data_IF_218960874790
#
_entry.id   IF_218960874790
#
_cell.length_a   1.000
_cell.length_b   1.000
_cell.length_c   1.000
_cell.angle_alpha   90.00
_cell.angle_beta   90.00
_cell.angle_gamma   90.00
#
_symmetry.space_group_name_H-M   'P 1'
#
loop_
_entity.id
_entity.type
_entity.pdbx_description
1 polymer ?
#
# COMPACT_ATOMS: atom_id res chain seq x y z
N UNK A 1 -62.09 14.97 -32.90
CA UNK A 1 -60.89 14.85 -33.20
C UNK A 1 -59.73 14.50 -31.92
N UNK A 2 -59.23 13.07 -32.96
CA UNK A 2 -58.12 12.53 -32.16
C UNK A 2 -56.77 12.20 -32.60
N UNK A 3 -56.30 12.33 -31.41
CA UNK A 3 -54.82 12.59 -31.81
C UNK A 3 -54.40 11.58 -32.78
N UNK A 4 -53.57 11.57 -33.86
CA UNK A 4 -53.17 11.09 -34.82
C UNK A 4 -51.96 9.79 -34.29
N UNK A 5 -51.92 8.39 -34.89
CA UNK A 5 -51.38 7.69 -34.66
C UNK A 5 -49.63 7.80 -34.94
N UNK A 6 -49.47 8.56 -35.03
CA UNK A 6 -47.97 9.54 -35.53
C UNK A 6 -47.26 8.79 -34.01
N UNK A 7 -47.74 9.50 -32.89
CA UNK A 7 -47.00 9.37 -31.15
C UNK A 7 -46.28 7.98 -31.08
N UNK A 8 -47.18 6.95 -31.42
CA UNK A 8 -46.73 5.83 -31.01
C UNK A 8 -45.73 5.12 -31.41
N UNK A 9 -45.48 5.18 -32.92
CA UNK A 9 -44.39 4.73 -33.52
C UNK A 9 -43.25 5.30 -33.32
N UNK A 10 -42.92 6.48 -32.98
CA UNK A 10 -41.91 7.02 -32.60
C UNK A 10 -41.41 6.42 -31.15
N UNK A 11 -42.42 6.23 -30.28
CA UNK A 11 -42.03 5.68 -28.86
C UNK A 11 -41.53 4.55 -29.37
N UNK A 12 -42.30 3.28 -29.74
CA UNK A 12 -41.47 2.09 -29.87
C UNK A 12 -40.72 1.99 -30.89
N UNK A 13 -40.40 2.99 -31.77
CA UNK A 13 -38.80 2.94 -32.51
C UNK A 13 -38.09 3.27 -31.58
N UNK A 14 -37.86 4.46 -30.20
CA UNK A 14 -36.92 4.45 -29.27
C UNK A 14 -36.41 3.81 -28.17
N UNK A 15 -37.97 2.73 -27.89
CA UNK A 15 -37.68 1.90 -26.62
C UNK A 15 -37.07 0.65 -27.30
N UNK A 16 -36.69 0.57 -28.81
CA UNK A 16 -36.39 -0.90 -29.77
C UNK A 16 -34.81 -0.55 -29.61
N UNK A 17 -34.57 0.86 -29.91
CA UNK A 17 -33.27 1.58 -29.98
C UNK A 17 -32.37 1.01 -29.20
N UNK A 18 -33.39 1.97 -27.66
CA UNK A 18 -32.56 1.70 -26.64
C UNK A 18 -32.34 0.04 -25.92
N UNK A 19 -33.49 -0.72 -26.59
CA UNK A 19 -33.16 -1.98 -26.29
C UNK A 19 -31.90 -2.99 -26.75
N UNK A 20 -31.81 -2.35 -28.20
CA UNK A 20 -30.56 -2.97 -28.63
C UNK A 20 -29.80 -2.49 -28.16
N UNK A 21 -29.92 -0.56 -27.81
CA UNK A 21 -28.58 -0.45 -27.40
C UNK A 21 -28.14 -1.14 -26.05
N UNK A 22 -28.52 -1.32 -25.38
CA UNK A 22 -29.02 -2.16 -23.97
C UNK A 22 -28.15 -3.40 -23.91
N UNK A 23 -28.67 -4.49 -25.15
CA UNK A 23 -28.40 -5.43 -25.28
C UNK A 23 -26.76 -5.14 -25.91
N UNK A 24 -26.53 -4.73 -26.64
CA UNK A 24 -25.12 -4.83 -27.15
C UNK A 24 -23.96 -3.82 -26.43
N UNK A 25 -24.27 -2.86 -25.05
CA UNK A 25 -23.68 -2.59 -24.16
C UNK A 25 -23.27 -3.97 -23.59
N UNK A 26 -24.41 -5.13 -22.82
CA UNK A 26 -24.50 -5.72 -21.74
C UNK A 26 -23.39 -6.94 -22.85
N UNK A 27 -23.42 -7.13 -24.19
CA UNK A 27 -22.83 -8.17 -24.80
C UNK A 27 -21.14 -7.32 -24.96
N UNK A 28 -20.89 -5.79 -25.46
CA UNK A 28 -19.57 -5.49 -25.42
C UNK A 28 -18.91 -5.80 -23.74
N UNK A 29 -19.50 -5.31 -23.15
CA UNK A 29 -19.44 -5.84 -21.40
C UNK A 29 -18.92 -7.12 -21.18
N UNK A 30 -19.78 -7.87 -21.10
CA UNK A 30 -19.31 -9.68 -21.54
C UNK A 30 -18.53 -10.10 -22.52
N UNK A 31 -17.89 -9.51 -23.63
CA UNK A 31 -17.03 -9.42 -23.85
C UNK A 31 -15.87 -9.38 -23.59
N UNK A 32 -15.32 -7.96 -23.07
CA UNK A 32 -14.67 -7.28 -22.06
C UNK A 32 -14.20 -8.33 -21.39
N UNK A 33 -14.88 -8.29 -20.49
CA UNK A 33 -14.94 -9.29 -19.37
C UNK A 33 -14.14 -10.45 -19.50
N UNK A 34 -14.67 -11.26 -20.59
CA UNK A 34 -14.13 -12.67 -21.15
C UNK A 34 -12.55 -12.83 -21.51
N UNK A 35 -12.43 -11.04 -22.61
CA UNK A 35 -11.14 -11.21 -23.12
C UNK A 35 -10.04 -10.80 -21.70
N UNK A 36 -10.81 -9.95 -20.64
CA UNK A 36 -9.36 -9.96 -19.75
C UNK A 36 -9.10 -10.89 -18.74
N UNK A 37 -10.76 -12.04 -18.72
CA UNK A 37 -9.97 -13.24 -18.08
C UNK A 37 -9.15 -14.16 -18.56
N UNK A 38 -9.26 -14.32 -20.22
CA UNK A 38 -8.31 -15.08 -20.76
C UNK A 38 -7.18 -14.55 -20.74
N UNK A 39 -6.97 -13.50 -20.80
CA UNK A 39 -5.75 -12.67 -20.72
C UNK A 39 -4.80 -12.63 -19.31
N UNK A 40 -5.89 -12.71 -18.47
CA UNK A 40 -5.38 -13.24 -17.23
C UNK A 40 -4.83 -14.10 -16.57
N UNK A 41 -5.53 -15.11 -16.99
CA UNK A 41 -4.74 -16.73 -17.33
C UNK A 41 -3.80 -16.50 -17.44
N UNK A 42 -3.43 -16.17 -18.80
CA UNK A 42 -1.74 -15.92 -19.53
C UNK A 42 -0.95 -15.08 -18.94
N UNK A 43 -1.18 -14.63 -18.12
CA UNK A 43 -0.58 -13.57 -17.26
C UNK A 43 0.13 -13.94 -15.86
N UNK A 44 -0.94 -14.74 -15.27
CA UNK A 44 -0.55 -15.69 -14.23
C UNK A 44 0.32 -17.00 -14.99
N UNK A 45 -0.18 -17.16 -15.78
CA UNK A 45 0.99 -18.96 -16.19
C UNK A 45 2.19 -18.33 -16.65
N UNK A 46 2.76 -17.22 -17.16
CA UNK A 46 3.60 -16.27 -17.10
C UNK A 46 4.70 -16.04 -15.87
N UNK A 47 3.67 -16.06 -15.10
CA UNK A 47 4.10 -15.19 -13.84
C UNK A 47 4.52 -16.47 -12.68
N UNK A 48 4.11 -17.47 -13.07
CA UNK A 48 4.23 -19.00 -12.86
C UNK A 48 5.54 -19.65 -12.73
N UNK A 49 6.40 -19.17 -14.45
CA UNK A 49 7.10 -19.62 -14.76
C UNK A 49 8.48 -19.54 -14.37
N UNK A 50 9.27 -21.01 -14.34
CA UNK A 50 10.63 -20.84 -13.82
C UNK A 50 11.35 -19.76 -14.11
N UNK A 51 11.44 -19.65 -15.58
CA UNK A 51 12.00 -18.21 -16.04
C UNK A 51 12.11 -16.75 -15.33
N UNK A 52 13.00 -16.01 -14.73
CA UNK A 52 12.49 -14.96 -14.02
C UNK A 52 12.27 -13.89 -15.17
N UNK A 53 13.04 -14.07 -16.45
CA UNK A 53 12.26 -12.94 -17.14
C UNK A 53 10.89 -13.03 -17.84
N UNK A 54 10.37 -14.27 -18.07
CA UNK A 54 9.13 -15.02 -17.99
C UNK A 54 8.06 -14.10 -17.20
N UNK A 55 8.68 -14.50 -15.91
CA UNK A 55 8.13 -14.02 -14.96
C UNK A 55 8.31 -12.58 -14.76
N UNK A 56 8.75 -11.62 -15.73
CA UNK A 56 9.11 -10.07 -15.07
C UNK A 56 7.85 -9.85 -16.60
N UNK A 57 7.58 -10.78 -17.76
CA UNK A 57 6.61 -10.49 -18.42
C UNK A 57 5.25 -10.70 -17.84
N UNK A 58 5.23 -11.07 -17.48
CA UNK A 58 3.48 -11.73 -16.54
C UNK A 58 3.19 -10.66 -15.50
N UNK A 59 4.58 -10.35 -14.61
CA UNK A 59 4.30 -8.69 -14.10
C UNK A 59 3.35 -8.25 -14.62
N UNK A 60 4.20 -7.63 -15.63
CA UNK A 60 3.86 -6.23 -16.55
C UNK A 60 2.68 -6.55 -16.93
N UNK A 61 2.23 -8.14 -17.68
CA UNK A 61 1.16 -7.80 -18.43
C UNK A 61 -0.33 -8.26 -17.31
N UNK A 62 -0.26 -8.72 -15.91
CA UNK A 62 -0.46 -8.41 -14.91
C UNK A 62 -0.98 -7.01 -14.32
N UNK A 63 -0.14 -5.80 -13.87
CA UNK A 63 0.12 -4.27 -13.75
C UNK A 63 -0.60 -3.49 -15.47
N UNK A 64 -0.63 -4.03 -16.64
CA UNK A 64 -1.49 -3.85 -17.55
C UNK A 64 -3.28 -4.09 -17.45
N UNK A 65 -3.09 -5.46 -16.82
CA UNK A 65 -4.36 -6.09 -16.98
C UNK A 65 -4.98 -5.20 -15.79
N UNK A 66 -4.62 -4.73 -14.37
CA UNK A 66 -5.37 -4.16 -13.40
C UNK A 66 -5.80 -2.95 -14.21
N UNK A 67 -4.55 -2.13 -15.05
CA UNK A 67 -5.16 -0.60 -15.73
C UNK A 67 -6.19 -0.82 -16.35
N UNK A 68 -6.65 -1.80 -17.21
CA UNK A 68 -7.28 -1.92 -18.59
C UNK A 68 -8.60 -2.38 -17.81
N UNK A 69 -8.52 -2.61 -16.70
CA UNK A 69 -9.90 -3.91 -16.16
C UNK A 69 -11.41 -3.40 -16.34
N UNK A 70 -12.13 -3.82 -16.84
CA UNK A 70 -13.78 -3.77 -17.11
C UNK A 70 -14.06 -3.09 -15.72
N UNK A 71 -13.93 -3.60 -14.25
CA UNK A 71 -14.73 -3.36 -12.94
C UNK A 71 -13.50 -3.45 -11.92
N UNK A 72 -13.53 -3.03 -10.80
CA UNK A 72 -12.93 -2.52 -10.09
C UNK A 72 -11.89 -4.16 -9.11
N UNK A 73 -13.51 -5.09 -9.23
CA UNK A 73 -12.68 -6.08 -8.39
C UNK A 73 -11.87 -7.33 -9.16
N UNK A 74 -11.96 -6.76 -10.47
CA UNK A 74 -11.14 -7.40 -11.77
C UNK A 74 -9.51 -6.81 -11.59
N UNK A 75 -9.64 -5.38 -11.31
CA UNK A 75 -8.04 -4.30 -11.32
C UNK A 75 -7.71 -5.03 -9.60
N UNK A 76 -8.60 -5.51 -8.69
CA UNK A 76 -8.42 -6.34 -7.69
C UNK A 76 -7.65 -7.35 -7.60
N UNK A 77 -8.40 -8.23 -7.92
CA UNK A 77 -7.79 -9.84 -8.16
C UNK A 77 -6.49 -9.72 -9.41
N UNK A 78 -5.70 -8.66 -10.20
CA UNK A 78 -4.61 -8.43 -10.31
C UNK A 78 -3.42 -7.64 -10.01
N UNK A 79 -4.04 -7.03 -8.80
CA UNK A 79 -3.48 -6.44 -7.90
C UNK A 79 -3.10 -7.70 -6.50
N UNK A 80 -3.99 -8.39 -6.10
CA UNK A 80 -3.86 -9.62 -5.35
C UNK A 80 -2.75 -10.72 -5.85
N UNK A 81 -2.79 -10.83 -7.36
CA UNK A 81 -1.93 -11.98 -7.70
C UNK A 81 -0.46 -11.20 -7.47
N UNK A 82 -0.21 -10.77 -8.07
CA UNK A 82 1.23 -9.31 -7.27
C UNK A 82 1.43 -9.03 -6.04
N UNK A 83 0.65 -9.39 -4.99
CA UNK A 83 0.65 -9.08 -3.79
C UNK A 83 0.84 -10.46 -3.57
N UNK A 84 0.21 -11.36 -3.78
CA UNK A 84 0.35 -13.07 -3.36
C UNK A 84 2.00 -13.25 -3.97
N UNK A 85 2.39 -12.85 -4.96
CA UNK A 85 3.36 -13.26 -5.84
C UNK A 85 4.65 -13.05 -4.20
N UNK A 86 4.41 -11.63 -3.79
CA UNK A 86 5.62 -10.92 -2.81
C UNK A 86 5.28 -11.64 -1.48
N UNK A 87 4.51 -12.42 -1.63
CA UNK A 87 4.14 -13.36 -0.33
C UNK A 87 4.88 -14.62 0.14
N UNK A 88 4.91 -15.07 -1.15
CA UNK A 88 5.93 -16.04 -1.94
C UNK A 88 7.30 -16.14 -0.95
N UNK A 89 8.06 -17.34 -0.11
CA UNK A 89 9.61 -17.63 0.49
C UNK A 89 9.98 -16.33 -0.03
N UNK A 90 10.98 -15.68 0.50
CA UNK A 90 12.12 -15.15 0.06
C UNK A 90 13.26 -15.63 0.82
N UNK A 91 14.09 -16.21 -0.52
CA UNK A 91 15.45 -16.75 -0.39
C UNK A 91 16.16 -15.59 0.08
N UNK A 92 17.20 -15.69 1.08
CA UNK A 92 18.07 -14.82 1.14
C UNK A 92 18.94 -14.84 0.11
N UNK A 93 20.06 -13.63 0.40
CA UNK A 93 21.55 -13.39 -0.20
C UNK A 93 22.43 -14.35 -0.02
N UNK A 94 22.81 -15.53 -0.81
CA UNK A 94 23.66 -16.63 -0.63
C UNK A 94 24.86 -16.20 -0.16
N UNK A 95 25.17 -14.37 -1.02
CA UNK A 95 26.46 -13.57 -0.66
C UNK A 95 26.98 -13.97 -1.78
N UNK A 96 28.63 -13.17 -1.82
CA UNK A 96 29.45 -13.54 -3.29
C UNK A 96 30.40 -14.47 -2.91
N UNK A 97 30.38 -15.21 -2.38
CA UNK A 97 31.11 -16.71 -2.41
C UNK A 97 31.21 -17.30 -4.09
N UNK A 98 32.03 -17.30 -5.06
CA UNK A 98 32.16 -17.88 -6.08
C UNK A 98 31.60 -19.52 -5.97
N UNK A 99 31.46 -20.23 -5.02
CA UNK A 99 31.07 -21.69 -5.48
C UNK A 99 29.57 -21.45 -5.18
N UNK A 100 28.70 -20.10 -5.12
CA UNK A 100 27.52 -20.36 -4.85
C UNK A 100 27.07 -18.97 -6.27
N UNK A 101 27.80 -19.16 -6.97
CA UNK A 101 27.68 -18.17 -8.03
C UNK A 101 26.42 -18.16 -8.84
N UNK A 102 25.88 -19.56 -9.13
CA UNK A 102 24.90 -19.76 -9.89
C UNK A 102 24.09 -19.72 -9.33
N UNK A 103 23.70 -19.58 -7.61
CA UNK A 103 22.31 -19.45 -7.22
C UNK A 103 22.62 -18.07 -6.46
N UNK A 104 23.16 -17.29 -6.89
CA UNK A 104 23.51 -15.83 -6.46
C UNK A 104 22.98 -15.06 -7.72
N UNK A 105 23.48 -15.73 -9.18
CA UNK A 105 22.53 -15.09 -10.17
C UNK A 105 20.97 -15.48 -10.52
N UNK A 106 20.47 -16.93 -9.54
CA UNK A 106 18.87 -16.56 -9.78
C UNK A 106 18.59 -15.92 -8.20
N UNK A 107 18.69 -15.87 -7.60
CA UNK A 107 18.81 -15.08 -6.02
C UNK A 107 18.29 -13.19 -6.81
N UNK A 108 19.60 -12.73 -7.82
CA UNK A 108 19.10 -11.53 -7.85
C UNK A 108 18.09 -11.22 -8.97
N UNK A 109 17.82 -12.48 -10.41
CA UNK A 109 17.13 -12.52 -11.04
C UNK A 109 15.27 -12.63 -10.50
N UNK A 110 15.11 -13.24 -9.45
CA UNK A 110 13.56 -13.32 -8.84
C UNK A 110 13.81 -12.34 -8.07
N UNK A 111 15.30 -11.43 -7.11
CA UNK A 111 14.60 -10.42 -6.35
C UNK A 111 14.19 -9.04 -7.73
N UNK A 112 15.14 -9.04 -8.74
CA UNK A 112 14.53 -8.44 -9.66
C UNK A 112 13.04 -8.47 -10.40
N UNK A 113 12.45 -9.39 -10.24
CA UNK A 113 11.43 -10.10 -10.35
C UNK A 113 10.01 -9.21 -9.04
N UNK A 114 10.48 -9.31 -7.68
CA UNK A 114 9.95 -8.61 -6.95
C UNK A 114 10.12 -7.33 -6.46
N UNK A 115 11.06 -6.67 -6.79
CA UNK A 115 11.84 -5.09 -7.13
C UNK A 115 10.30 -4.56 -7.92
N UNK A 116 10.51 -5.48 -9.72
CA UNK A 116 9.81 -4.68 -10.14
C UNK A 116 8.36 -4.77 -9.97
N UNK A 117 7.42 -5.63 -9.26
CA UNK A 117 6.15 -5.33 -8.47
C UNK A 117 6.27 -4.48 -7.66
N UNK A 118 7.03 -3.98 -6.56
CA UNK A 118 7.42 -3.25 -5.73
C UNK A 118 7.29 -1.60 -6.50
N UNK A 119 8.34 -1.64 -6.98
CA UNK A 119 8.12 -0.62 -8.30
C UNK A 119 6.97 0.07 -9.11
N UNK A 120 6.05 -1.47 -9.22
CA UNK A 120 4.74 -0.79 -10.11
C UNK A 120 4.41 -0.58 -9.19
N UNK A 121 3.87 -0.81 -8.07
CA UNK A 121 2.87 -0.30 -7.22
C UNK A 121 3.18 0.49 -6.52
N UNK A 122 3.94 1.16 -6.38
CA UNK A 122 4.10 2.61 -6.07
C UNK A 122 3.90 3.44 -7.41
N UNK A 123 4.25 3.34 -8.48
CA UNK A 123 4.37 4.18 -9.56
C UNK A 123 2.69 3.87 -9.81
N UNK A 124 1.86 3.45 -9.73
CA UNK A 124 0.14 3.46 -10.19
C UNK A 124 -0.24 4.36 -8.62
N UNK A 125 0.40 4.34 -7.54
CA UNK A 125 -0.02 5.38 -6.21
C UNK A 125 -0.05 6.48 -6.40
N UNK A 126 1.35 6.69 -7.09
CA UNK A 126 2.13 8.43 -7.83
C UNK A 126 0.61 8.64 -8.23
N UNK A 127 -0.11 8.10 -9.07
CA UNK A 127 -1.04 8.67 -10.07
C UNK A 127 -2.02 9.41 -9.36
N UNK A 128 -2.37 10.58 -9.38
CA UNK A 128 -3.69 11.41 -8.99
C UNK A 128 -5.10 10.48 -9.06
N UNK A 129 -5.88 10.23 -7.92
CA UNK A 129 -6.99 9.77 -7.44
C UNK A 129 -7.66 9.77 -8.54
N UNK A 130 -8.40 8.64 -8.69
CA UNK A 130 -9.79 8.92 -9.95
C UNK A 130 -9.31 9.31 -11.74
N UNK A 131 -7.32 8.95 -11.63
CA UNK A 131 -7.24 8.79 -13.07
C UNK A 131 -7.02 7.02 -13.17
N UNK A 132 -7.63 7.08 -14.83
CA UNK A 132 -7.54 5.72 -15.06
C UNK A 132 -6.37 4.37 -14.70
N UNK A 133 -5.43 4.57 -14.03
CA UNK A 133 -4.23 3.89 -14.17
C UNK A 133 -3.79 4.00 -12.67
N UNK A 134 -4.68 4.47 -11.98
CA UNK A 134 -4.45 5.38 -10.17
C UNK A 134 -4.94 3.73 -9.77
N UNK A 135 -4.10 3.62 -9.00
CA UNK A 135 -4.31 2.16 -7.93
C UNK A 135 -4.47 2.77 -6.20
N UNK A 136 -4.97 3.74 -6.31
CA UNK A 136 -5.08 4.57 -5.02
C UNK A 136 -6.74 4.05 -4.64
N UNK A 137 -6.77 3.35 -3.78
CA UNK A 137 -8.08 2.68 -3.45
C UNK A 137 -8.15 1.33 -3.49
N UNK A 138 -7.46 0.90 -3.82
CA UNK A 138 -7.32 -0.93 -3.78
C UNK A 138 -6.32 -1.32 -3.03
N UNK A 139 -7.07 -2.31 -2.30
CA UNK A 139 -6.36 -3.22 -1.24
C UNK A 139 -4.70 -3.49 -1.68
N UNK A 140 -3.57 -3.51 -0.67
CA UNK A 140 -2.61 -3.85 -0.75
C UNK A 140 -2.15 -4.81 0.33
N UNK A 141 -2.23 -5.96 0.24
CA UNK A 141 -1.51 -7.23 0.87
C UNK A 141 -0.42 -7.60 0.76
N UNK A 142 0.39 -6.82 1.86
CA UNK A 142 1.61 -7.01 1.80
C UNK A 142 2.26 -7.44 2.92
N UNK A 143 1.69 -8.41 4.00
CA UNK A 143 1.71 -9.09 4.85
C UNK A 143 2.60 -10.20 5.23
N UNK A 144 3.73 -10.23 5.87
CA UNK A 144 5.21 -11.02 6.23
C UNK A 144 6.02 -10.96 4.71
N UNK A 145 5.78 -9.78 3.84
CA UNK A 145 6.46 -9.62 2.74
C UNK A 145 8.05 -9.10 3.18
N UNK A 146 9.13 -9.56 2.39
CA UNK A 146 10.46 -8.88 2.75
C UNK A 146 10.67 -7.53 1.87
N UNK A 147 11.00 -6.48 2.19
CA UNK A 147 11.36 -5.17 1.34
C UNK A 147 12.08 -4.46 1.87
N UNK A 148 13.25 -4.80 0.39
CA UNK A 148 14.46 -4.45 0.76
C UNK A 148 14.83 -3.57 -0.62
N UNK A 149 13.69 -3.09 -1.53
CA UNK A 149 13.72 -2.07 -2.10
C UNK A 149 12.56 -0.81 -2.25
N UNK A 150 12.92 0.21 -2.98
CA UNK A 150 12.37 1.68 -2.64
C UNK A 150 10.57 1.11 -3.52
N UNK A 151 9.61 2.02 -2.64
CA UNK A 151 8.41 1.82 -3.10
C UNK A 151 8.06 3.51 -2.66
N UNK A 152 7.35 4.13 -3.98
CA UNK A 152 6.70 5.57 -3.76
C UNK A 152 5.54 5.64 -3.86
N UNK A 153 5.10 6.12 -2.86
CA UNK A 153 3.74 6.43 -2.10
C UNK A 153 3.39 8.23 -2.04
N UNK A 154 4.76 8.89 -2.44
CA UNK A 154 4.39 10.48 -2.25
C UNK A 154 3.58 11.22 -2.46
N UNK A 155 2.79 11.90 -1.91
CA UNK A 155 1.46 12.53 -2.09
C UNK A 155 0.41 11.94 -2.28
N UNK A 156 0.38 10.36 -2.26
CA UNK A 156 -0.94 9.67 -2.29
C UNK A 156 -1.51 10.02 -1.22
N UNK A 157 -3.37 9.59 -1.76
CA UNK A 157 -4.00 9.83 -1.04
C UNK A 157 -4.68 8.20 -0.75
N UNK A 158 -4.84 8.03 0.72
CA UNK A 158 -5.34 6.81 1.28
C UNK A 158 -6.59 6.82 2.08
N UNK A 159 -7.90 7.50 1.03
CA UNK A 159 -9.12 7.23 1.59
C UNK A 159 -9.86 6.21 1.42
N UNK A 160 -9.48 5.72 0.93
CA UNK A 160 -9.90 3.91 0.81
C UNK A 160 -8.56 3.10 0.46
N UNK A 161 -9.07 1.51 0.88
CA UNK A 161 -8.35 0.67 0.64
C UNK A 161 -7.32 0.43 1.83
N UNK A 162 -6.93 -0.45 1.96
CA UNK A 162 -6.26 -0.83 3.13
C UNK A 162 -4.69 -1.32 2.48
N UNK A 163 -3.83 -0.81 3.25
CA UNK A 163 -2.21 -1.06 3.03
C UNK A 163 -1.71 -1.75 4.10
N UNK A 164 -1.40 -3.31 4.15
CA UNK A 164 -1.08 -4.17 5.16
C UNK A 164 0.40 -4.52 5.12
N UNK A 165 1.17 -4.29 6.11
CA UNK A 165 2.47 -4.60 5.81
C UNK A 165 2.83 -5.85 7.09
N UNK A 166 1.56 -5.83 7.95
CA UNK A 166 1.75 -7.21 9.31
C UNK A 166 2.74 -8.04 9.14
N UNK A 167 3.93 -8.39 9.81
CA UNK A 167 4.64 -9.21 9.74
C UNK A 167 5.56 -9.12 8.76
N UNK A 168 5.80 -7.71 8.06
CA UNK A 168 6.58 -7.61 6.89
C UNK A 168 8.16 -7.04 7.63
N UNK A 169 8.98 -7.24 6.93
CA UNK A 169 10.47 -6.98 6.98
C UNK A 169 10.83 -5.99 6.13
N UNK A 170 10.83 -5.02 6.25
CA UNK A 170 11.71 -3.63 5.89
C UNK A 170 13.33 -3.70 6.60
N UNK A 171 13.71 -4.41 5.65
CA UNK A 171 16.01 -4.21 5.54
C UNK A 171 16.76 -3.93 4.56
N UNK A 172 15.97 -2.85 3.74
CA UNK A 172 16.80 -1.92 2.89
C UNK A 172 15.61 -1.09 2.19
N UNK A 173 15.75 -0.54 0.67
CA UNK A 173 15.26 0.46 0.24
C UNK A 173 14.59 1.59 1.02
N UNK A 174 13.86 2.27 0.58
CA UNK A 174 13.05 3.55 1.09
C UNK A 174 11.34 3.06 1.12
N UNK A 175 10.51 3.44 1.40
CA UNK A 175 9.46 3.45 1.15
C UNK A 175 8.74 4.72 1.73
N UNK A 176 8.48 5.74 0.64
CA UNK A 176 7.77 6.89 0.94
C UNK A 176 6.18 7.44 0.82
N UNK A 177 6.03 7.70 1.61
CA UNK A 177 4.97 8.82 2.27
C UNK A 177 5.07 9.94 2.62
N UNK A 178 5.97 10.90 1.72
CA UNK A 178 6.40 12.09 1.74
C UNK A 178 4.94 12.65 1.42
N UNK A 179 4.40 13.56 2.23
CA UNK A 179 3.26 14.14 2.16
C UNK A 179 1.96 13.49 1.84
N UNK A 180 1.97 12.43 2.06
CA UNK A 180 0.56 11.54 1.77
C UNK A 180 -0.69 11.59 2.57
N UNK A 181 -2.09 11.63 2.36
CA UNK A 181 -2.81 11.67 3.08
C UNK A 181 -3.79 10.59 3.47
N UNK A 182 -3.75 10.60 4.70
CA UNK A 182 -4.69 9.17 5.27
C UNK A 182 -5.68 9.78 5.63
N UNK A 183 -7.20 9.66 5.05
CA UNK A 183 -8.64 10.54 5.92
C UNK A 183 -9.45 9.59 6.41
N UNK A 184 -9.50 7.96 6.20
CA UNK A 184 -9.96 6.75 6.61
C UNK A 184 -9.27 5.63 6.14
N UNK A 185 -8.51 5.51 4.89
CA UNK A 185 -7.48 4.11 4.61
C UNK A 185 -6.75 4.01 6.09
N UNK A 186 -6.32 2.71 6.08
CA UNK A 186 -6.07 2.03 7.31
C UNK A 186 -4.58 1.42 6.93
N UNK A 187 -3.63 2.02 7.04
CA UNK A 187 -2.15 1.05 7.22
C UNK A 187 -1.78 0.55 8.08
N UNK A 188 -1.13 -0.70 8.00
CA UNK A 188 -0.73 -2.14 9.07
C UNK A 188 0.72 -1.69 9.24
N UNK A 189 1.10 -2.12 10.16
CA UNK A 189 2.56 -2.43 10.53
C UNK A 189 2.65 -3.65 11.73
N UNK A 190 1.60 -4.36 12.17
CA UNK A 190 1.65 -4.77 13.36
C UNK A 190 2.83 -5.82 13.45
N UNK A 191 3.38 -5.96 14.33
CA UNK A 191 4.19 -7.02 14.29
C UNK A 191 5.61 -6.88 12.95
N UNK A 192 5.30 -5.74 12.64
CA UNK A 192 6.38 -5.73 11.30
C UNK A 192 8.06 -5.17 11.96
N UNK A 193 9.56 -5.61 11.22
CA UNK A 193 10.36 -5.22 11.67
C UNK A 193 11.39 -4.31 10.99
N UNK A 194 11.60 -3.28 11.55
CA UNK A 194 12.59 -2.52 10.76
C UNK A 194 13.82 -2.26 10.89
N UNK A 195 15.04 -3.40 10.00
CA UNK A 195 16.17 -3.30 10.24
C UNK A 195 16.93 -2.37 9.46
N UNK A 196 17.08 -2.49 8.91
CA UNK A 196 17.63 -1.53 7.87
C UNK A 196 16.86 -0.54 6.84
N UNK A 197 15.91 -0.76 6.59
CA UNK A 197 14.98 0.53 5.32
C UNK A 197 14.58 1.68 6.13
N UNK A 198 14.41 2.49 5.21
CA UNK A 198 13.76 3.75 5.38
C UNK A 198 12.49 3.94 5.37
N UNK A 199 11.46 4.71 6.33
CA UNK A 199 10.43 5.08 6.17
C UNK A 199 10.12 6.47 6.03
N UNK A 200 9.54 7.00 4.99
CA UNK A 200 9.53 8.33 4.79
C UNK A 200 8.06 8.99 5.14
N UNK A 201 7.35 9.61 6.58
CA UNK A 201 6.35 9.80 6.95
C UNK A 201 6.32 11.44 6.94
N UNK A 202 6.85 12.58 6.10
CA UNK A 202 7.85 13.55 6.51
C UNK A 202 6.17 14.57 5.71
N UNK A 203 5.30 15.33 6.41
CA UNK A 203 4.82 16.24 6.07
C UNK A 203 3.47 15.41 5.55
N UNK A 204 3.20 14.13 6.10
CA UNK A 204 2.21 13.23 5.51
C UNK A 204 0.81 13.79 6.72
N UNK A 205 -0.09 13.34 6.31
CA UNK A 205 -1.40 13.89 7.22
C UNK A 205 -2.22 12.67 7.54
N UNK A 206 -2.76 12.45 8.54
CA UNK A 206 -3.37 12.05 9.20
C UNK A 206 -4.95 12.54 9.46
N UNK A 207 -5.89 12.36 8.58
CA UNK A 207 -7.42 12.82 9.28
C UNK A 207 -8.55 11.71 9.71
N UNK A 208 -8.41 11.18 11.02
CA UNK A 208 -9.25 10.32 10.99
C UNK A 208 -8.94 8.89 10.06
N UNK A 209 -7.43 8.58 10.02
CA UNK A 209 -7.07 7.29 9.46
C UNK A 209 -6.54 6.64 10.30
N UNK A 210 -5.93 5.30 10.27
CA UNK A 210 -5.81 4.45 11.33
C UNK A 210 -4.12 3.79 10.73
N UNK A 211 -3.19 4.76 11.62
CA UNK A 211 -1.84 4.11 11.33
C UNK A 211 -1.39 3.23 12.49
N UNK A 212 -1.04 1.79 12.12
CA UNK A 212 -1.03 0.68 13.40
C UNK A 212 0.09 -0.06 13.79
N UNK A 213 1.23 0.69 14.18
CA UNK A 213 2.51 -0.40 14.36
C UNK A 213 2.73 -1.05 16.16
N UNK A 214 1.33 -1.78 16.64
CA UNK A 214 1.27 -2.61 17.66
C UNK A 214 2.21 -3.55 17.44
N UNK A 215 3.36 -3.54 18.28
CA UNK A 215 4.28 -4.89 18.42
C UNK A 215 5.17 -4.27 17.99
N UNK A 216 5.40 -3.32 16.61
CA UNK A 216 6.34 -3.68 15.44
C UNK A 216 7.66 -3.42 16.44
N UNK A 217 9.01 -3.59 16.00
CA UNK A 217 10.43 -3.60 16.17
C UNK A 217 11.53 -2.86 15.25
N UNK A 218 11.56 -2.09 15.91
CA UNK A 218 12.96 -1.02 15.43
C UNK A 218 14.20 -1.16 15.55
N UNK A 219 15.02 -1.90 14.98
CA UNK A 219 16.44 -2.85 15.09
C UNK A 219 17.59 -1.33 14.41
N UNK A 220 17.42 -0.88 13.36
CA UNK A 220 18.23 -0.36 12.77
C UNK A 220 17.60 0.64 11.95
N UNK A 221 16.49 0.44 11.30
CA UNK A 221 15.87 1.37 10.25
C UNK A 221 15.24 2.57 10.95
N UNK A 222 15.34 3.72 9.33
CA UNK A 222 14.33 4.83 10.12
C UNK A 222 13.30 5.18 9.84
N UNK A 223 12.36 5.38 10.60
CA UNK A 223 10.84 6.00 10.72
C UNK A 223 11.17 7.60 10.48
N UNK A 224 10.71 8.41 9.98
CA UNK A 224 10.64 9.87 9.80
C UNK A 224 9.26 10.74 9.68
N UNK A 225 8.65 10.78 10.88
CA UNK A 225 6.93 11.68 10.58
C UNK A 225 7.51 13.51 11.24
N UNK A 226 8.61 13.92 11.01
CA UNK A 226 8.78 14.82 11.05
C UNK A 226 7.68 16.04 9.86
N UNK A 227 7.31 17.35 10.91
CA UNK A 227 6.19 17.73 10.12
C UNK A 227 4.83 16.93 9.56
N UNK A 228 4.75 15.82 10.39
CA UNK A 228 3.78 14.88 9.83
C UNK A 228 2.49 16.12 10.60
N UNK A 229 1.05 15.88 10.40
CA UNK A 229 0.09 16.31 11.07
C UNK A 229 -0.97 15.09 11.52
N UNK A 230 -1.33 14.72 12.90
CA UNK A 230 -2.18 13.76 12.61
C UNK A 230 -3.38 14.66 13.47
N UNK A 231 -4.42 14.62 12.87
CA UNK A 231 -5.89 15.31 12.62
C UNK A 231 -6.80 14.32 13.29
N UNK A 232 -7.48 14.10 14.18
CA UNK A 232 -8.60 13.25 14.40
C UNK A 232 -8.23 11.63 14.11
N UNK A 233 -7.21 11.35 14.03
CA UNK A 233 -6.80 9.81 13.65
C UNK A 233 -5.90 9.18 14.33
N UNK A 234 -5.68 7.80 14.21
CA UNK A 234 -5.24 7.13 15.46
C UNK A 234 -3.93 6.47 14.84
N UNK A 235 -2.96 6.73 15.70
CA UNK A 235 -1.46 6.16 15.90
C UNK A 235 -1.09 5.52 16.48
N UNK A 236 -0.70 4.05 16.44
CA UNK A 236 -0.65 3.07 17.78
C UNK A 236 0.87 2.72 17.58
N UNK A 237 1.54 2.55 18.40
CA UNK A 237 2.77 2.03 18.85
C UNK A 237 3.31 1.44 20.61
N UNK A 238 1.50 0.94 20.25
CA UNK A 238 1.72 0.09 21.94
C UNK A 238 2.26 -1.20 21.83
N UNK A 239 3.37 -1.40 22.83
CA UNK A 239 3.60 -3.01 22.70
C UNK A 239 5.15 -2.81 21.70
N UNK A 240 5.54 -1.37 21.28
CA UNK A 240 5.99 -1.30 20.06
C UNK A 240 7.65 -1.23 20.91
N UNK A 241 9.02 -2.00 20.23
CA UNK A 241 10.55 -1.77 20.03
C UNK A 241 11.23 -0.93 20.08
N UNK A 242 11.86 -0.11 20.32
CA UNK A 242 12.62 0.93 20.01
C UNK A 242 14.13 0.55 20.56
N UNK A 243 14.66 -0.44 19.75
CA UNK A 243 16.25 -1.25 20.16
C UNK A 243 17.75 -0.72 19.36
N UNK A 244 17.19 0.53 18.34
CA UNK A 244 18.63 1.09 17.60
C UNK A 244 18.22 1.20 16.50
N UNK A 245 16.39 0.86 16.17
CA UNK A 245 15.95 1.98 14.75
C UNK A 245 15.98 3.43 15.31
N UNK A 246 15.94 4.43 14.80
CA UNK A 246 15.59 5.80 14.76
C UNK A 246 14.29 6.10 14.63
N UNK A 247 13.32 6.72 15.13
CA UNK A 247 11.97 7.47 15.04
C UNK A 247 12.49 8.75 15.52
N UNK A 248 11.67 9.49 14.42
CA UNK A 248 11.94 10.79 14.60
C UNK A 248 10.29 11.47 13.79
N UNK A 249 9.62 12.75 15.27
CA UNK A 249 8.56 12.90 15.43
C UNK A 249 8.44 14.81 15.75
N UNK A 250 10.14 15.16 14.83
CA UNK A 250 10.66 16.61 15.25
C UNK A 250 9.40 17.60 14.64
N UNK A 251 8.78 18.09 14.95
CA UNK A 251 7.73 19.04 14.26
C UNK A 251 6.70 18.49 13.52
N UNK A 252 6.67 17.22 14.24
CA UNK A 252 4.96 16.72 13.98
C UNK A 252 4.21 17.30 14.96
N UNK A 253 3.07 17.23 14.77
CA UNK A 253 1.30 17.73 15.34
C UNK A 253 0.41 16.96 15.99
N UNK A 254 -0.19 17.10 16.88
CA UNK A 254 -1.08 15.92 17.38
C UNK A 254 -1.98 17.21 17.74
N UNK A 255 -3.22 16.58 17.03
CA UNK A 255 -4.35 17.15 17.52
C UNK A 255 -5.54 16.66 16.93
N UNK A 256 -6.59 16.34 18.35
CA UNK A 256 -8.00 15.66 17.91
C UNK A 256 -7.72 13.89 17.92
N UNK A 257 -6.91 13.53 17.79
CA UNK A 257 -6.46 12.10 17.34
C UNK A 257 -5.81 11.82 18.68
N UNK A 258 -5.88 10.24 18.99
CA UNK A 258 -5.29 9.26 19.76
C UNK A 258 -3.73 9.13 19.42
N UNK A 259 -2.40 9.14 19.82
CA UNK A 259 -1.12 8.78 19.77
C UNK A 259 -0.90 7.85 20.66
N UNK A 260 -0.94 6.52 21.04
CA UNK A 260 -0.42 5.58 21.89
C UNK A 260 0.85 4.68 21.37
N UNK A 261 1.71 5.18 22.56
CA UNK A 261 3.31 4.27 22.92
C UNK A 261 2.72 3.37 23.69
N UNK A 262 2.03 3.08 24.45
CA UNK A 262 1.26 2.53 26.04
C UNK A 262 2.00 1.00 25.70
N UNK A 263 3.23 0.91 26.58
CA UNK A 263 4.11 -0.82 26.97
C UNK A 263 5.05 -0.67 25.85
N UNK A 264 5.17 0.42 25.05
CA UNK A 264 6.47 0.48 23.90
C UNK A 264 7.68 0.45 25.15
N UNK A 265 8.73 0.55 24.68
CA UNK A 265 10.03 0.06 24.98
C UNK A 265 10.80 0.27 24.29
N UNK A 266 12.04 0.89 25.09
CA UNK A 266 13.66 0.82 24.21
C UNK A 266 13.63 2.83 24.38
N UNK A 267 14.17 3.22 23.48
CA UNK A 267 14.66 4.79 23.27
C UNK A 267 13.41 5.26 23.34
N UNK A 268 13.17 6.56 23.94
CA UNK A 268 11.88 7.39 23.33
C UNK A 268 12.18 8.20 21.83
N UNK A 269 11.06 7.91 21.09
CA UNK A 269 11.17 8.60 19.64
C UNK A 269 11.87 10.15 19.57
N UNK A 270 12.40 10.49 18.76
CA UNK A 270 13.28 11.61 18.82
C UNK A 270 11.97 12.71 18.78
N UNK A 271 11.78 14.27 19.09
CA UNK A 271 10.80 15.22 19.13
C UNK A 271 9.41 15.02 19.72
N UNK A 272 9.28 13.55 19.97
CA UNK A 272 8.13 13.22 20.75
C UNK A 272 7.49 14.18 21.71
N UNK A 273 7.89 14.33 22.49
CA UNK A 273 7.95 15.46 23.71
C UNK A 273 7.36 16.89 22.90
N UNK A 274 8.34 17.09 21.78
CA UNK A 274 7.97 18.32 21.48
C UNK A 274 6.54 18.07 20.88
N UNK A 275 6.10 17.65 20.34
CA UNK A 275 5.16 17.20 19.38
C UNK A 275 3.58 16.88 20.01
N UNK A 276 4.10 16.13 21.20
CA UNK A 276 3.23 16.05 22.41
C UNK A 276 2.48 17.30 23.21
N UNK A 277 3.66 18.08 23.17
CA UNK A 277 3.01 19.24 24.25
C UNK A 277 3.46 19.18 25.11
N UNK A 278 2.72 20.72 26.11
CA UNK A 278 3.57 20.68 27.69
C UNK A 278 2.09 21.60 28.05
N UNK A 279 1.25 21.36 29.06
CA UNK A 279 1.23 19.68 29.32
C UNK A 279 0.82 18.34 28.07
N UNK A 280 1.07 17.26 28.52
CA UNK A 280 0.75 16.02 27.69
C UNK A 280 -0.64 15.76 27.31
N UNK A 281 -1.31 16.11 26.39
CA UNK A 281 -3.14 15.84 26.86
C UNK A 281 -2.89 13.93 26.65
N UNK A 282 -4.60 13.95 27.24
CA UNK A 282 -4.96 12.33 27.69
C UNK A 282 -4.80 11.69 26.33
N UNK A 283 -4.74 12.53 25.25
CA UNK A 283 -4.94 11.96 23.80
C UNK A 283 -3.60 10.87 23.53
N UNK A 284 -2.16 11.58 23.86
CA UNK A 284 -0.97 10.97 23.54
C UNK A 284 -0.56 10.14 24.91
N UNK A 285 -0.32 8.67 24.77
CA UNK A 285 0.07 7.89 26.33
C UNK A 285 1.23 7.69 25.86
N UNK A 286 2.07 7.93 26.56
CA UNK A 286 3.47 7.96 26.76
C UNK A 286 3.98 6.65 28.30
N UNK A 287 4.77 5.66 27.89
CA UNK A 287 5.19 5.41 28.73
C UNK A 287 6.18 5.73 30.00
N UNK A 288 5.82 5.26 31.28
CA UNK A 288 5.92 6.27 32.49
C UNK A 288 7.72 5.88 32.42
N UNK A 289 8.13 4.95 31.95
CA UNK A 289 9.69 4.99 31.82
C UNK A 289 10.21 6.46 30.90
N UNK A 290 9.78 6.91 30.23
CA UNK A 290 10.01 7.42 28.83
C UNK A 290 9.93 9.19 29.49
N UNK A 291 9.06 9.14 30.35
CA UNK A 291 8.63 10.71 31.42
C UNK A 291 10.44 11.07 31.81
N UNK A 292 10.25 12.68 31.79
CA UNK A 292 10.99 12.58 32.80
C UNK A 292 10.98 12.93 33.89
N UNK A 293 11.57 12.40 34.93
CA UNK A 293 12.00 12.58 36.50
C UNK A 293 11.26 13.70 36.90
N UNK A 294 10.39 13.54 37.99
CA UNK A 294 9.41 14.96 38.25
C UNK A 294 10.23 15.23 39.15
N UNK A 295 10.17 16.44 39.43
CA UNK A 295 11.10 16.92 40.66
C UNK A 295 11.34 16.99 41.92
#
# INVERSE_FOLDING_TARGET
MWPGPAGAGALVALVVAYRRQRVDETGAHREATRLHTERFSQAVDKLGSDSPAVRLGGVHALAGLADDAPTQDLRQTCIDVLCGYLQLPFTPDPGEDPAHQEEHHRYLAFRKVRHTILRLIGDHYRRPQGTHRSWQGSDLDLTGVTIDSDMDFAGAVFSDGRVDFRDARFTGGMVDFHGARFSSGTVKFQGAVFSGGRMDFRSATFTGGTVDFHGATFTGGTVDFRFARFTDGTVNFGSARFTGGTVDFHGATFTGGMVNFGFARGSAPRGLFAAAGIPVPATVVIPSAWLPPVP
#
